data_IF_596412516286
#
_entry.id   IF_596412516286
#
_cell.length_a   1.000
_cell.length_b   1.000
_cell.length_c   1.000
_cell.angle_alpha   90.00
_cell.angle_beta   90.00
_cell.angle_gamma   90.00
#
_symmetry.space_group_name_H-M   'P 1'
#
loop_
_entity.id
_entity.type
_entity.pdbx_description
1 polymer ?
#
# COMPACT_ATOMS: atom_id res chain seq x y z
N UNK A 1 -23.14 -19.37 48.39
CA UNK A 1 -22.14 -19.41 47.27
C UNK A 1 -22.59 -18.66 45.84
N UNK A 2 -21.60 -17.42 45.90
CA UNK A 2 -21.61 -16.15 44.59
C UNK A 2 -21.27 -16.73 43.91
N UNK A 3 -22.07 -16.64 42.51
CA UNK A 3 -21.10 -17.80 41.20
C UNK A 3 -20.61 -16.34 40.92
N UNK A 4 -19.29 -16.26 40.36
CA UNK A 4 -18.67 -15.18 40.01
C UNK A 4 -19.21 -15.47 38.08
N UNK A 5 -19.82 -14.66 37.46
CA UNK A 5 -20.27 -14.42 36.15
C UNK A 5 -18.82 -14.10 35.57
N UNK A 6 -17.97 -14.40 34.78
CA UNK A 6 -16.62 -13.96 34.14
C UNK A 6 -17.43 -13.02 32.83
N UNK A 7 -17.43 -12.22 32.90
CA UNK A 7 -17.62 -11.76 31.70
C UNK A 7 -16.49 -11.87 30.46
N UNK A 8 -16.10 -12.42 30.03
CA UNK A 8 -15.50 -12.83 28.48
C UNK A 8 -15.57 -11.63 27.95
N UNK A 9 -14.49 -10.72 28.00
CA UNK A 9 -14.63 -9.58 26.78
C UNK A 9 -14.22 -10.28 25.74
N UNK A 10 -15.19 -10.35 24.36
CA UNK A 10 -14.64 -10.77 23.30
C UNK A 10 -13.28 -9.98 22.64
N UNK A 11 -12.52 -10.60 23.02
CA UNK A 11 -11.34 -10.16 22.45
C UNK A 11 -11.91 -9.90 20.74
N UNK A 12 -12.14 -8.40 20.53
CA UNK A 12 -12.00 -7.95 19.14
C UNK A 12 -11.25 -8.43 18.31
N UNK A 13 -12.42 -8.74 17.12
CA UNK A 13 -11.67 -9.92 16.00
C UNK A 13 -10.81 -8.88 15.42
N UNK A 14 -9.19 -9.38 15.87
CA UNK A 14 -8.52 -8.64 15.24
C UNK A 14 -8.43 -8.49 13.76
N UNK A 15 -8.78 -8.05 12.86
CA UNK A 15 -8.30 -7.57 11.69
C UNK A 15 -6.91 -8.06 10.97
N UNK A 16 -6.54 -9.37 10.51
CA UNK A 16 -5.26 -9.39 10.74
C UNK A 16 -5.33 -8.58 9.18
N UNK A 17 -3.80 -7.88 9.26
CA UNK A 17 -3.78 -7.52 7.61
C UNK A 17 -2.87 -8.69 7.28
N UNK A 18 -3.50 -8.36 5.67
CA UNK A 18 -2.67 -9.74 4.95
C UNK A 18 -1.23 -9.52 4.96
N UNK A 19 -0.34 -10.72 5.09
CA UNK A 19 0.78 -10.42 5.00
C UNK A 19 1.55 -11.06 3.83
N UNK A 20 3.11 -11.01 3.53
CA UNK A 20 3.70 -11.67 2.74
C UNK A 20 4.52 -12.24 3.03
N UNK A 21 5.18 -13.30 2.08
CA UNK A 21 6.20 -14.26 1.78
C UNK A 21 7.51 -13.33 2.05
N UNK A 22 7.95 -11.60 1.87
CA UNK A 22 8.84 -11.02 1.44
C UNK A 22 9.22 -10.84 3.05
N UNK A 23 10.40 -11.41 3.06
CA UNK A 23 11.18 -10.85 4.34
C UNK A 23 11.78 -9.15 4.25
N UNK A 24 12.21 -8.76 3.69
CA UNK A 24 12.76 -7.52 2.97
C UNK A 24 12.25 -7.05 1.45
N UNK A 25 12.23 -5.78 1.66
CA UNK A 25 12.49 -4.89 0.55
C UNK A 25 13.48 -4.07 -0.39
N UNK A 26 13.41 -3.92 -1.55
CA UNK A 26 14.19 -3.15 -2.06
C UNK A 26 13.23 -2.44 -3.09
N UNK A 27 13.08 -1.32 -2.96
CA UNK A 27 12.55 -0.60 -3.27
C UNK A 27 13.23 0.50 -4.21
N UNK A 28 13.27 0.67 -4.82
CA UNK A 28 13.62 1.48 -6.38
C UNK A 28 12.46 2.43 -6.99
N UNK A 29 12.78 3.82 -6.68
CA UNK A 29 11.99 4.69 -6.87
C UNK A 29 12.11 5.99 -7.62
N UNK A 30 11.19 6.57 -8.03
CA UNK A 30 11.12 8.12 -8.63
C UNK A 30 10.87 9.27 -8.12
N UNK A 31 9.94 10.65 -8.67
CA UNK A 31 9.65 11.17 -7.86
C UNK A 31 8.50 10.83 -6.83
N UNK A 32 7.53 10.04 -7.45
CA UNK A 32 6.84 9.54 -7.01
C UNK A 32 6.58 8.89 -5.49
N UNK A 33 8.12 8.36 -5.30
CA UNK A 33 8.38 7.68 -4.12
C UNK A 33 8.90 8.58 -3.39
N UNK A 34 9.01 9.61 -3.19
CA UNK A 34 9.36 10.89 -2.30
C UNK A 34 8.35 10.98 -1.25
N UNK A 35 6.91 11.00 -1.63
CA UNK A 35 5.81 11.74 -1.23
C UNK A 35 5.41 10.00 -0.17
N UNK A 36 6.32 9.22 -0.63
CA UNK A 36 5.78 8.03 0.34
C UNK A 36 7.20 7.67 1.30
N UNK A 37 8.23 7.95 1.05
CA UNK A 37 9.78 7.55 1.48
C UNK A 37 10.15 9.08 2.59
N UNK A 38 9.93 10.04 2.46
CA UNK A 38 9.94 10.69 3.50
C UNK A 38 8.82 11.68 4.29
N UNK A 39 8.69 11.73 5.24
CA UNK A 39 7.60 11.98 6.25
C UNK A 39 7.30 13.81 6.08
N UNK A 40 8.40 14.56 5.50
CA UNK A 40 8.13 15.88 5.48
C UNK A 40 7.55 16.46 4.69
N UNK A 41 7.78 15.46 3.31
CA UNK A 41 7.00 15.10 2.38
C UNK A 41 5.60 15.24 2.02
N UNK A 42 5.00 13.91 3.12
CA UNK A 42 3.59 13.75 3.33
C UNK A 42 3.29 13.13 4.62
N UNK A 43 3.05 13.75 5.78
CA UNK A 43 3.15 13.03 7.22
C UNK A 43 2.01 11.61 6.39
N UNK A 44 2.41 10.57 7.77
CA UNK A 44 1.77 9.32 7.69
C UNK A 44 1.25 8.57 6.11
N UNK A 45 2.28 9.05 4.97
CA UNK A 45 2.39 8.14 3.80
C UNK A 45 3.98 7.29 4.03
N UNK A 46 4.59 7.11 4.95
CA UNK A 46 5.73 6.31 5.18
C UNK A 46 5.31 5.17 4.75
N UNK A 47 6.30 4.52 3.29
CA UNK A 47 5.77 3.11 2.84
C UNK A 47 6.36 1.97 3.93
N UNK A 48 7.38 2.75 4.40
CA UNK A 48 8.05 1.38 5.10
C UNK A 48 7.27 0.91 5.74
N UNK A 49 6.71 2.20 7.07
CA UNK A 49 5.37 1.16 8.20
C UNK A 49 4.82 0.67 7.51
N UNK A 50 3.63 1.16 6.07
CA UNK A 50 3.08 0.00 5.71
C UNK A 50 3.67 -1.45 5.59
N UNK A 51 4.88 -1.39 4.76
CA UNK A 51 5.71 -2.83 4.50
C UNK A 51 5.58 -3.50 6.09
N UNK A 52 5.96 -2.87 7.10
CA UNK A 52 6.05 -3.53 8.04
C UNK A 52 4.65 -4.34 8.49
N UNK A 53 3.60 -3.24 8.26
CA UNK A 53 2.60 -3.75 8.50
C UNK A 53 1.90 -4.96 7.82
N UNK A 54 2.76 -5.21 6.93
CA UNK A 54 2.41 -6.59 5.98
C UNK A 54 3.75 -7.37 6.18
N UNK A 55 4.04 -7.57 7.19
CA UNK A 55 5.13 -8.60 7.54
C UNK A 55 6.40 -8.40 7.37
N UNK A 56 7.38 -7.27 6.72
CA UNK A 56 8.25 -7.11 6.24
C UNK A 56 9.43 -6.92 6.88
N UNK A 57 10.10 -7.30 7.27
CA UNK A 57 11.20 -7.01 8.61
C UNK A 57 12.39 -5.65 8.46
N UNK A 58 12.50 -5.98 6.81
CA UNK A 58 13.84 -4.36 6.47
C UNK A 58 13.12 -3.80 4.91
N UNK A 59 13.39 -2.92 4.98
CA UNK A 59 12.86 -1.81 3.64
C UNK A 59 14.16 -1.41 3.25
N UNK A 60 14.73 -1.45 1.59
CA UNK A 60 15.87 -0.53 1.70
C UNK A 60 15.53 0.23 0.39
N UNK A 61 15.70 1.71 0.52
CA UNK A 61 15.49 2.46 -0.31
C UNK A 61 16.31 3.26 -1.30
N UNK A 62 16.16 3.83 -2.57
CA UNK A 62 16.72 4.34 -3.58
C UNK A 62 16.20 4.97 -4.16
N UNK A 63 15.51 5.99 -3.95
CA UNK A 63 14.52 6.92 -3.90
C UNK A 63 15.14 8.18 -5.18
N UNK A 64 14.78 8.85 -6.14
CA UNK A 64 15.47 10.38 -6.73
C UNK A 64 14.01 10.34 -7.65
N UNK A 65 13.91 12.17 -7.49
CA UNK A 65 13.59 12.95 -8.66
C UNK A 65 14.10 12.53 -9.82
N UNK A 66 12.49 12.63 -10.87
CA UNK A 66 12.94 12.72 -12.06
C UNK A 66 13.41 11.11 -12.57
N UNK A 67 13.84 9.93 -11.86
CA UNK A 67 14.40 8.77 -12.18
C UNK A 67 13.53 7.89 -13.28
N UNK A 68 14.17 8.08 -14.44
CA UNK A 68 14.44 6.45 -15.58
C UNK A 68 14.89 5.55 -15.43
N UNK A 69 14.38 4.41 -16.08
CA UNK A 69 14.79 3.11 -16.54
C UNK A 69 17.07 3.49 -16.84
N UNK A 70 16.81 4.54 -17.66
CA UNK A 70 18.10 4.75 -18.33
C UNK A 70 18.68 5.66 -18.17
N UNK A 71 18.08 6.72 -18.52
CA UNK A 71 18.51 8.24 -18.49
C UNK A 71 19.09 8.90 -16.84
N UNK A 72 19.97 9.10 -16.58
CA UNK A 72 20.58 9.59 -15.74
C UNK A 72 20.05 11.41 -15.29
N UNK A 73 19.79 11.81 -14.48
CA UNK A 73 19.49 13.32 -13.45
C UNK A 73 19.69 13.91 -12.68
N UNK A 74 20.31 14.77 -12.69
CA UNK A 74 20.89 15.67 -12.26
C UNK A 74 22.31 15.04 -11.28
N UNK A 75 23.46 14.68 -12.30
CA UNK A 75 24.25 13.30 -11.59
C UNK A 75 23.90 12.02 -10.81
N UNK A 76 22.22 12.06 -10.95
CA UNK A 76 22.00 11.04 -9.66
C UNK A 76 21.62 9.24 -10.76
N UNK A 77 21.81 8.09 -10.00
CA UNK A 77 21.72 7.24 -10.96
C UNK A 77 20.90 6.85 -11.59
N UNK A 78 20.32 6.59 -12.60
CA UNK A 78 19.15 5.49 -13.02
C UNK A 78 19.19 4.43 -12.71
N UNK A 79 17.50 3.98 -12.74
CA UNK A 79 17.43 2.45 -12.02
C UNK A 79 18.24 2.00 -11.92
N UNK A 80 18.35 1.37 -13.38
CA UNK A 80 19.17 0.18 -12.93
C UNK A 80 20.60 0.34 -12.62
N UNK A 81 21.13 1.24 -12.47
CA UNK A 81 22.21 1.67 -11.83
C UNK A 81 22.17 1.47 -9.68
N UNK A 82 20.51 1.87 -9.69
CA UNK A 82 19.72 1.97 -8.31
C UNK A 82 19.95 0.49 -7.88
N UNK A 83 19.26 -0.25 -8.92
CA UNK A 83 18.96 -1.51 -8.78
C UNK A 83 20.34 -2.26 -8.47
N UNK A 84 21.15 -2.43 -9.50
CA UNK A 84 22.57 -3.07 -8.97
C UNK A 84 23.39 -2.41 -7.78
N UNK A 85 23.19 -1.70 -7.62
CA UNK A 85 24.19 -1.22 -6.10
C UNK A 85 22.85 -1.77 -4.76
N UNK A 86 21.31 -1.16 -4.84
CA UNK A 86 20.88 -1.84 -3.93
C UNK A 86 21.12 -4.01 -3.64
N UNK A 87 21.02 -4.69 -4.81
CA UNK A 87 21.48 -6.01 -4.80
C UNK A 87 22.56 -6.52 -4.55
N UNK A 88 23.64 -5.33 -4.73
CA UNK A 88 25.22 -5.70 -4.68
C UNK A 88 25.27 -5.70 -2.80
N UNK A 89 24.81 -4.18 -2.46
CA UNK A 89 24.99 -4.15 -0.83
C UNK A 89 24.23 -4.33 -0.15
N UNK A 90 22.68 -5.15 -0.56
CA UNK A 90 22.41 -5.50 0.62
C UNK A 90 21.33 -7.16 0.40
N UNK A 91 22.43 -8.12 0.04
CA UNK A 91 22.47 -9.66 -0.37
C UNK A 91 21.72 -9.93 1.34
N UNK A 92 20.35 -10.61 0.69
CA UNK A 92 19.92 -10.81 1.65
C UNK A 92 18.29 -12.09 0.69
N UNK A 93 18.42 -13.26 1.64
CA UNK A 93 17.09 -14.24 1.23
C UNK A 93 15.77 -13.30 1.23
N UNK A 94 14.72 -14.55 0.62
CA UNK A 94 13.00 -13.58 0.89
C UNK A 94 13.38 -11.91 0.66
N UNK A 95 14.12 -11.71 -0.44
CA UNK A 95 14.00 -10.39 -0.55
C UNK A 95 12.59 -10.23 -1.77
N UNK A 96 11.82 -9.13 -1.43
CA UNK A 96 11.20 -9.08 -2.92
C UNK A 96 11.60 -7.48 -3.27
N UNK A 97 11.01 -7.17 -4.66
CA UNK A 97 11.87 -5.57 -5.30
C UNK A 97 9.81 -5.01 -5.37
N UNK A 98 10.25 -3.75 -4.80
CA UNK A 98 9.26 -2.78 -5.46
C UNK A 98 9.96 -2.33 -6.84
N UNK A 99 9.41 -1.69 -7.86
CA UNK A 99 9.81 -1.02 -8.82
C UNK A 99 8.81 -0.36 -8.94
N UNK A 100 9.04 1.02 -8.20
CA UNK A 100 8.15 2.23 -8.93
C UNK A 100 8.58 3.31 -10.03
N UNK A 101 9.02 2.68 -10.68
CA UNK A 101 9.41 3.43 -11.84
C UNK A 101 9.09 3.53 -13.08
N UNK A 102 8.74 4.67 -13.94
CA UNK A 102 7.99 4.45 -15.71
C UNK A 102 8.00 5.20 -16.08
N UNK A 103 7.37 6.38 -15.11
CA UNK A 103 6.79 7.40 -15.18
C UNK A 103 7.30 8.45 -16.36
N UNK A 104 8.80 8.79 -15.70
CA UNK A 104 9.97 9.11 -16.51
C UNK A 104 10.19 8.03 -17.64
N UNK A 105 10.11 7.10 -17.77
CA UNK A 105 10.60 6.08 -19.22
C UNK A 105 9.29 6.71 -20.34
N UNK A 106 8.38 6.30 -19.75
CA UNK A 106 7.24 7.16 -20.50
C UNK A 106 7.39 8.36 -21.46
N UNK A 107 7.69 9.20 -20.44
CA UNK A 107 7.68 10.45 -20.87
C UNK A 107 8.85 11.01 -22.21
N UNK A 108 10.04 9.94 -21.37
CA UNK A 108 11.48 10.09 -22.49
C UNK A 108 11.25 9.16 -23.53
N UNK A 109 10.53 7.99 -23.93
CA UNK A 109 9.91 7.39 -25.17
C UNK A 109 9.18 8.77 -25.72
N UNK A 110 8.15 8.96 -25.34
CA UNK A 110 7.71 10.36 -26.24
C UNK A 110 8.30 11.49 -26.16
N UNK A 111 9.14 11.53 -25.58
CA UNK A 111 10.30 12.66 -25.82
C UNK A 111 11.44 12.18 -27.15
N UNK A 112 11.43 11.12 -27.47
CA UNK A 112 12.13 11.26 -28.03
C UNK A 112 13.16 9.71 -28.18
N UNK A 113 13.72 9.69 -26.69
CA UNK A 113 14.53 7.73 -26.77
C UNK A 113 14.68 7.17 -27.24
N UNK A 114 15.54 6.50 -27.57
CA UNK A 114 15.73 5.30 -28.80
C UNK A 114 15.27 3.82 -27.92
N UNK A 115 15.49 4.23 -26.24
CA UNK A 115 15.21 2.47 -26.01
C UNK A 115 13.39 2.51 -25.28
N UNK A 116 13.08 1.97 -25.97
CA UNK A 116 11.68 1.32 -25.90
C UNK A 116 11.20 0.81 -24.17
N UNK A 117 9.58 0.52 -24.05
CA UNK A 117 9.56 0.25 -22.28
C UNK A 117 9.68 -0.70 -22.36
N UNK A 118 9.45 -1.67 -23.42
CA UNK A 118 9.79 -3.19 -23.35
C UNK A 118 11.40 -3.44 -22.96
N UNK A 119 12.51 -2.80 -23.39
CA UNK A 119 13.47 -2.72 -23.26
C UNK A 119 14.31 -2.25 -21.92
N UNK A 120 13.66 -1.40 -21.23
CA UNK A 120 13.61 -0.62 -20.14
C UNK A 120 12.99 -2.11 -19.47
N UNK A 121 12.33 -2.04 -19.56
CA UNK A 121 11.65 -3.04 -18.27
C UNK A 121 12.59 -4.36 -18.06
N UNK A 122 12.90 -5.00 -19.45
CA UNK A 122 13.78 -6.38 -19.38
C UNK A 122 15.10 -5.92 -18.72
N UNK A 123 15.78 -5.03 -18.45
CA UNK A 123 16.96 -4.32 -18.44
C UNK A 123 16.69 -4.55 -16.39
N UNK A 124 15.76 -4.05 -16.02
CA UNK A 124 15.37 -3.81 -14.54
C UNK A 124 15.04 -5.43 -14.39
N UNK A 125 14.35 -6.57 -15.35
CA UNK A 125 13.57 -7.41 -15.17
C UNK A 125 15.70 -8.42 -14.44
N UNK A 126 16.37 -8.29 -15.79
CA UNK A 126 17.57 -8.73 -15.49
C UNK A 126 18.12 -8.79 -14.30
N UNK A 127 18.56 -7.52 -13.33
CA UNK A 127 19.19 -7.18 -12.54
C UNK A 127 18.32 -8.07 -10.94
N UNK A 128 16.71 -7.20 -11.56
CA UNK A 128 16.05 -8.42 -10.07
C UNK A 128 16.45 -10.29 -10.45
N UNK A 129 16.47 -10.53 -11.68
CA UNK A 129 16.17 -11.92 -11.97
C UNK A 129 15.33 -12.78 -11.38
N UNK A 130 15.38 -13.51 -10.77
CA UNK A 130 14.33 -14.72 -10.45
C UNK A 130 13.43 -14.23 -8.94
N UNK A 131 13.49 -12.92 -8.46
CA UNK A 131 13.00 -12.60 -7.01
C UNK A 131 11.68 -11.83 -7.63
N UNK A 132 11.18 -12.53 -6.27
CA UNK A 132 10.02 -11.62 -6.50
C UNK A 132 9.45 -10.08 -6.87
N UNK A 133 8.40 -9.72 -7.65
CA UNK A 133 8.84 -8.17 -8.30
C UNK A 133 7.27 -7.63 -8.38
N UNK A 134 6.65 -6.51 -7.68
CA UNK A 134 5.73 -6.05 -7.65
C UNK A 134 6.06 -4.74 -8.40
N UNK A 135 5.30 -4.33 -9.28
CA UNK A 135 5.24 -3.14 -10.58
C UNK A 135 4.21 -2.10 -9.81
N UNK A 136 3.68 -1.47 -9.73
CA UNK A 136 2.74 -0.48 -9.60
C UNK A 136 2.67 0.47 -10.88
N UNK A 137 1.58 0.34 -11.83
CA UNK A 137 1.50 0.42 -13.05
C UNK A 137 0.80 2.10 -13.00
N UNK A 138 1.53 2.72 -14.16
CA UNK A 138 1.61 3.72 -14.34
C UNK A 138 0.37 4.75 -14.49
N UNK A 139 0.00 6.21 -13.42
CA UNK A 139 -1.16 6.93 -13.88
C UNK A 139 -0.97 8.15 -13.77
N UNK A 140 -0.75 9.24 -15.43
CA UNK A 140 -1.18 11.20 -14.72
C UNK A 140 -2.33 11.09 -15.72
N UNK A 141 -2.81 12.27 -15.19
CA UNK A 141 -3.89 13.00 -15.59
C UNK A 141 -3.94 13.60 -16.80
N UNK A 142 -5.11 14.27 -17.63
CA UNK A 142 -4.79 15.14 -19.00
C UNK A 142 -4.24 16.40 -18.26
N UNK A 143 -4.50 17.06 -16.86
CA UNK A 143 -3.81 18.33 -16.87
C UNK A 143 -2.21 18.00 -16.89
N UNK A 144 -1.81 16.70 -16.89
CA UNK A 144 0.11 16.38 -16.86
C UNK A 144 0.59 17.30 -18.06
N UNK A 145 2.04 17.64 -17.76
CA UNK A 145 2.59 18.17 -18.81
C UNK A 145 3.08 17.28 -20.25
N UNK A 146 3.37 18.15 -21.02
CA UNK A 146 3.83 17.06 -23.02
C UNK A 146 4.65 16.38 -22.30
N UNK A 147 4.60 14.76 -22.70
CA UNK A 147 5.42 13.89 -23.23
C UNK A 147 4.54 12.54 -21.58
N UNK A 148 4.15 13.67 -20.79
CA UNK A 148 3.53 13.19 -19.62
C UNK A 148 2.19 12.70 -19.76
N UNK A 149 1.35 13.05 -20.67
CA UNK A 149 0.38 12.57 -20.97
C UNK A 149 -0.59 10.82 -20.83
N UNK A 150 -1.59 10.90 -20.57
CA UNK A 150 -2.52 9.87 -19.92
C UNK A 150 -2.25 8.68 -20.88
N UNK A 151 -2.12 9.11 -22.43
CA UNK A 151 -1.89 8.03 -23.14
C UNK A 151 -0.47 7.25 -23.53
N UNK A 152 0.31 7.79 -22.77
CA UNK A 152 1.98 7.44 -22.83
C UNK A 152 2.24 6.57 -21.63
N UNK A 153 1.48 6.77 -20.18
CA UNK A 153 1.30 5.81 -18.88
C UNK A 153 0.43 4.34 -19.59
N UNK A 154 -0.72 4.45 -20.28
CA UNK A 154 -1.75 3.78 -20.77
C UNK A 154 -0.70 2.65 -21.68
N UNK A 155 0.24 2.78 -22.66
CA UNK A 155 1.30 2.60 -23.37
C UNK A 155 2.57 1.77 -22.92
N UNK A 156 2.75 2.20 -22.16
CA UNK A 156 4.15 2.15 -21.19
C UNK A 156 3.43 0.81 -19.93
N UNK A 157 1.86 1.22 -19.56
CA UNK A 157 1.60 -0.41 -18.94
C UNK A 157 1.13 -1.58 -19.68
N UNK A 158 1.23 -1.19 -20.89
CA UNK A 158 0.68 -2.47 -21.75
C UNK A 158 2.00 -3.31 -21.96
N UNK A 159 3.24 -2.49 -21.87
CA UNK A 159 4.64 -3.36 -22.02
C UNK A 159 4.70 -4.17 -20.64
N UNK A 160 4.27 -3.57 -19.38
CA UNK A 160 4.26 -4.14 -18.37
C UNK A 160 3.67 -5.60 -18.02
N UNK A 161 2.48 -5.10 -18.77
CA UNK A 161 1.22 -6.63 -18.62
C UNK A 161 1.95 -7.46 -19.90
N UNK A 162 2.59 -7.27 -21.00
CA UNK A 162 3.43 -8.01 -21.79
C UNK A 162 4.45 -8.59 -21.18
N UNK A 163 5.64 -7.90 -20.74
CA UNK A 163 6.35 -8.44 -19.76
C UNK A 163 5.57 -9.06 -18.47
N UNK A 164 4.97 -8.91 -17.98
CA UNK A 164 4.09 -9.83 -16.88
C UNK A 164 4.30 -11.92 -17.27
N UNK A 165 3.70 -11.81 -18.82
CA UNK A 165 3.96 -12.66 -19.60
C UNK A 165 5.23 -13.78 -19.90
N UNK A 166 6.36 -13.13 -19.71
CA UNK A 166 7.62 -13.12 -19.70
C UNK A 166 8.56 -13.95 -18.49
N UNK A 167 7.67 -12.72 -17.77
CA UNK A 167 8.16 -12.53 -16.50
C UNK A 167 7.69 -13.53 -15.16
N UNK A 168 7.70 -14.68 -14.82
CA UNK A 168 6.55 -15.47 -13.84
C UNK A 168 6.64 -14.59 -12.39
N UNK A 169 7.39 -13.99 -12.00
CA UNK A 169 8.44 -13.44 -10.77
C UNK A 169 7.52 -12.05 -10.67
N UNK A 170 6.77 -11.48 -11.93
CA UNK A 170 6.68 -9.81 -12.23
C UNK A 170 5.33 -10.10 -11.29
N UNK A 171 4.56 -9.21 -10.57
CA UNK A 171 3.21 -8.81 -10.45
C UNK A 171 2.75 -7.22 -10.90
N UNK A 172 1.76 -6.80 -11.01
CA UNK A 172 1.52 -5.30 -11.51
C UNK A 172 0.58 -5.03 -10.52
N UNK A 173 0.68 -3.80 -9.45
CA UNK A 173 -0.19 -3.60 -8.35
C UNK A 173 -0.85 -1.95 -9.44
N UNK A 174 -2.79 -2.37 -9.73
CA UNK A 174 -3.10 -1.73 -10.58
C UNK A 174 -3.32 0.08 -9.72
N UNK A 175 -2.33 0.27 -9.32
CA UNK A 175 -2.43 2.26 -9.15
C UNK A 175 -2.92 3.02 -9.69
N UNK A 176 -3.14 2.68 -11.16
CA UNK A 176 -3.81 3.52 -11.92
C UNK A 176 -5.74 3.30 -11.60
N UNK A 177 -5.67 2.21 -11.62
CA UNK A 177 -7.39 2.06 -11.18
C UNK A 177 -7.70 2.54 -9.37
N UNK A 178 -6.41 2.60 -8.52
CA UNK A 178 -6.89 2.68 -7.04
C UNK A 178 -6.81 4.05 -6.63
N UNK A 179 -5.80 5.16 -7.78
CA UNK A 179 -5.45 6.56 -7.20
C UNK A 179 -7.05 7.23 -7.79
N UNK A 180 -7.84 8.11 -7.24
CA UNK A 180 -8.92 8.73 -7.98
C UNK A 180 -7.86 10.23 -8.64
N UNK A 181 -8.35 10.85 -9.07
CA UNK A 181 -7.99 12.00 -9.90
C UNK A 181 -7.57 13.03 -8.84
N UNK A 182 -8.37 13.38 -7.94
CA UNK A 182 -8.28 14.33 -6.35
C UNK A 182 -7.13 13.69 -6.08
N UNK A 183 -6.36 12.26 -6.64
CA UNK A 183 -5.21 12.01 -5.45
C UNK A 183 -3.98 12.72 -5.71
N UNK A 184 -4.00 13.97 -7.06
CA UNK A 184 -2.95 14.78 -7.89
C UNK A 184 -2.97 15.85 -7.80
N UNK A 185 -1.89 16.12 -7.86
CA UNK A 185 -1.57 17.99 -7.96
C UNK A 185 -1.31 18.69 -8.84
N UNK A 186 -0.46 18.39 -9.81
CA UNK A 186 -0.23 18.70 -10.93
C UNK A 186 -0.29 17.51 -12.18
N UNK A 187 -1.00 16.68 -12.18
CA UNK A 187 -1.29 15.60 -13.19
C UNK A 187 -0.06 14.44 -13.12
N UNK A 188 0.65 14.65 -12.20
CA UNK A 188 1.94 13.57 -12.04
C UNK A 188 1.73 13.07 -10.61
N UNK A 189 2.45 14.16 -9.76
CA UNK A 189 2.57 14.06 -8.52
C UNK A 189 1.14 13.91 -7.27
N UNK A 190 1.39 13.05 -6.74
CA UNK A 190 -0.04 12.86 -5.43
C UNK A 190 0.17 13.87 -4.46
N UNK A 191 -0.94 14.14 -3.76
CA UNK A 191 -1.09 14.95 -2.83
C UNK A 191 -0.60 13.95 -1.62
N UNK A 192 -0.78 14.69 -0.25
CA UNK A 192 -0.34 13.63 0.70
C UNK A 192 -1.32 12.84 1.33
N UNK A 193 -2.75 12.51 1.19
CA UNK A 193 -3.47 11.79 0.87
C UNK A 193 -3.53 11.22 -0.22
N UNK A 194 -3.21 11.27 -1.31
CA UNK A 194 -2.98 10.12 -2.47
C UNK A 194 -1.44 9.24 -2.33
N UNK A 195 -0.67 9.79 -1.47
CA UNK A 195 0.34 9.19 -0.85
C UNK A 195 -0.09 8.15 -0.26
N UNK A 196 -0.40 8.69 0.72
CA UNK A 196 -1.09 7.45 1.67
C UNK A 196 -2.03 6.36 1.19
N UNK A 197 -3.02 6.59 0.53
CA UNK A 197 -3.74 5.81 -0.86
C UNK A 197 -2.79 5.02 -1.17
N UNK A 198 -1.12 5.65 -1.83
CA UNK A 198 -0.64 4.43 -2.62
C UNK A 198 0.60 4.02 -1.88
N UNK A 199 1.06 4.56 -0.46
CA UNK A 199 2.11 3.54 0.16
C UNK A 199 1.17 2.47 0.93
N UNK A 200 -0.10 2.88 1.39
CA UNK A 200 -1.39 1.56 1.80
C UNK A 200 -1.32 0.18 0.62
N UNK A 201 -1.66 1.12 -0.91
CA UNK A 201 -1.51 0.23 -2.01
C UNK A 201 -1.03 -0.90 -2.37
N UNK A 202 1.18 -0.34 -2.12
CA UNK A 202 1.22 -0.88 -2.43
C UNK A 202 1.83 -2.11 -1.51
N UNK A 203 2.10 -1.72 -0.61
CA UNK A 203 2.57 -2.66 0.79
C UNK A 203 1.23 -3.98 0.67
N UNK A 204 0.08 -3.50 0.63
CA UNK A 204 -1.50 -4.40 0.41
C UNK A 204 -1.35 -5.32 -1.02
N UNK A 205 -0.71 -4.66 -2.09
CA UNK A 205 -0.45 -5.49 -3.25
C UNK A 205 0.71 -6.11 -3.32
N UNK A 206 1.47 -6.07 -2.36
CA UNK A 206 3.03 -6.57 -2.21
C UNK A 206 2.18 -8.04 -1.51
N UNK A 207 1.44 -7.90 -0.28
CA UNK A 207 0.57 -9.40 0.33
C UNK A 207 0.14 -10.13 -0.55
N UNK A 208 -1.01 -9.44 -1.41
CA UNK A 208 -1.54 -9.97 -2.32
C UNK A 208 -1.08 -10.73 -3.37
N UNK A 209 0.06 -10.23 -4.33
CA UNK A 209 1.29 -11.11 -4.95
C UNK A 209 1.81 -11.91 -4.58
N UNK A 210 2.33 -11.70 -3.11
CA UNK A 210 3.38 -12.70 -2.17
C UNK A 210 2.82 -13.23 -1.25
N UNK A 211 1.69 -13.54 -0.62
CA UNK A 211 1.07 -13.89 0.36
C UNK A 211 2.09 -15.27 1.30
N UNK A 212 2.23 -14.42 2.57
CA UNK A 212 2.80 -15.56 3.44
C UNK A 212 2.39 -17.01 3.12
N UNK A 213 0.97 -17.20 3.26
CA UNK A 213 0.30 -18.42 3.51
C UNK A 213 -0.15 -19.52 1.95
N UNK A 214 0.27 -18.94 1.01
CA UNK A 214 0.36 -19.54 -0.36
C UNK A 214 1.48 -19.25 -1.10
N UNK A 215 0.85 -19.87 -2.78
CA UNK A 215 1.62 -19.49 -3.40
C UNK A 215 1.38 -17.89 -4.17
N UNK A 216 2.28 -17.67 -4.91
CA UNK A 216 2.54 -16.21 -5.33
C UNK A 216 0.45 -15.97 -6.45
N UNK A 217 0.43 -14.78 -6.21
CA UNK A 217 -1.22 -14.82 -7.04
C UNK A 217 -0.58 -15.47 -8.45
N UNK A 218 -1.83 -15.89 -9.22
CA UNK A 218 -1.52 -16.57 -10.41
C UNK A 218 -2.04 -15.75 -11.62
N UNK A 219 -2.37 -14.33 -11.17
CA UNK A 219 -2.43 -13.55 -11.97
C UNK A 219 -1.82 -12.26 -12.48
N UNK A 220 -1.52 -11.96 -13.21
CA UNK A 220 -0.22 -10.70 -13.72
C UNK A 220 -0.97 -9.79 -12.89
N UNK A 221 -1.96 -8.92 -12.90
CA UNK A 221 -2.41 -8.10 -12.01
C UNK A 221 -3.32 -7.99 -10.67
N UNK A 222 -2.83 -7.38 -9.84
CA UNK A 222 -3.22 -7.50 -8.45
C UNK A 222 -3.62 -6.49 -7.81
N UNK A 223 -4.90 -6.39 -7.31
CA UNK A 223 -4.97 -4.73 -5.84
C UNK A 223 -4.51 -5.25 -4.47
N UNK A 224 -4.60 -4.12 -4.00
CA UNK A 224 -4.44 -4.26 -2.54
C UNK A 224 -4.92 -5.38 -1.83
N UNK A 225 -4.82 -5.99 -1.18
CA UNK A 225 -5.46 -6.96 -0.28
C UNK A 225 -6.39 -6.12 0.95
N UNK A 226 -7.55 -6.63 1.04
CA UNK A 226 -8.18 -6.10 1.93
C UNK A 226 -8.24 -6.93 3.13
N UNK A 227 -8.25 -6.45 3.98
CA UNK A 227 -8.43 -6.84 5.36
C UNK A 227 -9.02 -8.02 5.75
N UNK A 228 -9.23 -9.20 5.86
CA UNK A 228 -10.27 -10.39 6.42
C UNK A 228 -11.13 -10.14 7.33
N UNK A 229 -12.61 -9.85 7.09
CA UNK A 229 -13.37 -9.61 8.31
C UNK A 229 -13.71 -11.50 8.04
N UNK A 230 -13.46 -11.57 9.64
CA UNK A 230 -13.80 -13.41 9.93
C UNK A 230 -15.36 -13.64 9.40
N UNK A 231 -15.40 -14.56 9.24
CA UNK A 231 -16.76 -14.98 8.33
C UNK A 231 -18.01 -14.66 9.62
N UNK A 232 -18.92 -13.71 9.57
CA UNK A 232 -19.94 -13.34 10.46
C UNK A 232 -20.65 -15.20 10.88
N UNK A 233 -20.30 -15.21 12.11
CA UNK A 233 -20.86 -16.48 12.52
C UNK A 233 -22.24 -17.42 12.20
N UNK A 234 -21.79 -18.14 11.31
CA UNK A 234 -22.92 -19.24 11.47
C UNK A 234 -24.49 -19.24 12.01
N UNK A 235 -25.27 -18.61 11.93
CA UNK A 235 -26.18 -19.18 12.91
C UNK A 235 -26.77 -20.25 13.18
N UNK A 236 -26.10 -19.89 14.72
CA UNK A 236 -26.43 -21.36 15.72
C UNK A 236 -27.62 -21.67 15.37
N UNK A 237 -27.90 -22.51 15.95
CA UNK A 237 -29.45 -23.51 15.37
C UNK A 237 -30.60 -22.17 16.69
N UNK A 238 -30.95 -21.95 15.70
CA UNK A 238 -32.08 -21.26 16.76
C UNK A 238 -33.63 -21.64 17.62
N UNK A 239 -32.60 -22.00 18.93
CA UNK A 239 -33.50 -22.59 20.05
C UNK A 239 -35.00 -21.66 19.86
N UNK A 240 -35.74 -23.19 19.72
CA UNK A 240 -37.46 -22.81 19.92
C UNK A 240 -37.49 -22.00 21.55
N UNK A 241 -38.28 -21.48 21.26
CA UNK A 241 -38.80 -20.59 22.64
C UNK A 241 -39.48 -21.10 23.76
N UNK A 242 -39.21 -21.42 24.50
CA UNK A 242 -40.37 -22.13 25.91
C UNK A 242 -41.47 -21.21 26.07
N UNK A 243 -42.98 -21.69 26.08
CA UNK A 243 -43.95 -21.25 26.42
C UNK A 243 -43.57 -20.86 27.69
N UNK A 244 -43.58 -19.36 28.19
CA UNK A 244 -44.14 -19.49 29.64
C UNK A 244 -44.36 -17.30 29.83
N UNK A 245 -45.51 -16.88 30.06
CA UNK A 245 -46.16 -15.78 31.00
C UNK A 245 -44.94 -14.68 31.20
N UNK A 246 -45.50 -13.49 30.07
CA UNK A 246 -45.73 -12.28 30.21
C UNK A 246 -44.81 -11.43 31.04
N UNK A 247 -44.63 -10.62 30.61
CA UNK A 247 -44.63 -8.91 30.53
C UNK A 247 -43.92 -8.30 29.06
N UNK A 248 -45.08 -7.03 28.72
CA UNK A 248 -44.63 -5.98 27.52
C UNK A 248 -44.83 -4.67 28.56
N UNK A 249 -43.27 -4.10 28.89
CA UNK A 249 -43.15 -3.19 29.06
C UNK A 249 -42.47 -2.03 27.74
N UNK A 250 -43.61 -1.32 27.43
CA UNK A 250 -42.85 -0.30 26.67
C UNK A 250 -41.92 0.52 27.22
N UNK A 251 -41.41 1.26 26.18
CA UNK A 251 -40.01 2.52 26.28
C UNK A 251 -40.99 3.51 27.01
N UNK A 252 -39.86 4.45 27.83
CA UNK A 252 -39.43 5.41 26.58
C UNK A 252 -37.93 6.26 27.29
N UNK A 253 -37.85 6.91 26.08
CA UNK A 253 -36.74 8.05 25.94
C UNK A 253 -35.77 8.47 27.07
N UNK A 254 -34.51 8.91 26.49
CA UNK A 254 -33.97 9.88 27.07
C UNK A 254 -32.80 10.21 28.54
N UNK A 255 -31.89 10.15 28.43
CA UNK A 255 -31.47 10.94 29.87
C UNK A 255 -29.69 9.92 29.36
N UNK A 256 -28.47 10.86 28.97
CA UNK A 256 -27.87 12.21 29.71
C UNK A 256 -27.32 11.77 31.66
N UNK A 257 -25.85 11.61 31.48
CA UNK A 257 -25.64 11.72 33.08
C UNK A 257 -24.27 12.17 33.04
N UNK A 258 -24.21 13.70 33.38
CA UNK A 258 -23.31 14.41 34.20
C UNK A 258 -22.96 14.31 35.34
N UNK A 259 -22.03 14.28 35.95
CA UNK A 259 -21.95 13.66 37.38
C UNK A 259 -22.01 14.78 38.32
N UNK A 260 -23.56 15.30 39.27
CA UNK A 260 -23.31 15.99 40.47
C UNK A 260 -22.13 15.72 41.72
N UNK A 261 -21.61 17.24 41.14
CA UNK A 261 -20.98 17.97 43.08
C UNK A 261 -21.36 16.70 44.49
N UNK A 262 -20.60 16.73 45.08
CA UNK A 262 -20.19 16.79 46.44
C UNK A 262 -19.42 17.51 47.12
N UNK A 263 -20.00 18.41 48.00
CA UNK A 263 -19.90 19.30 48.83
C UNK A 263 -18.46 19.28 50.28
N UNK A 264 -18.03 20.67 49.74
CA UNK A 264 -16.49 20.52 50.58
C UNK A 264 -16.61 22.08 51.00
N UNK A 265 -16.47 22.49 52.19
CA UNK A 265 -16.44 23.87 52.34
C UNK A 265 -15.18 24.48 52.87
N UNK A 266 -14.56 25.49 51.98
CA UNK A 266 -13.67 26.86 52.63
C UNK A 266 -12.69 26.90 51.97
N UNK A 267 -11.40 27.49 52.28
CA UNK A 267 -11.66 29.19 52.42
C UNK A 267 -10.07 29.50 51.16
N UNK A 268 -10.67 30.84 50.96
CA UNK A 268 -9.81 32.17 50.65
C UNK A 268 -8.25 32.14 50.50
N UNK A 269 -7.42 32.48 49.48
CA UNK A 269 -7.66 34.07 49.28
C UNK A 269 -7.09 33.97 48.05
N UNK A 270 -6.69 35.48 47.67
CA UNK A 270 -5.86 36.24 46.37
C UNK A 270 -4.67 36.06 46.11
N UNK A 271 -4.16 35.75 45.01
CA UNK A 271 -3.10 36.43 43.92
C UNK A 271 -3.01 36.07 42.86
#
# INVERSE_FOLDING_TARGET
MAAVVACTSDATADQQHPQTSCQSVLHVGDSLSLGITDEADSPGADVAQQYEAAGVTTSFFDVAGGRSSVETVDDKPNAVSAAQELSRTHPAAGRCWVLQIGTNDAANISAGSQIDATARIDQLMQVVGGEPVLWPNLKTLASAPTHYEPEKMVAYNGALMEACTRYPNLRIYDAAADLPDTAFVDGIHHTGAGSEVFAGGIAGALASAYPAASDPAPGCMVGPAVPSSSPEGSPGPIAAPLPGNGQICFAPIVDFCLPTTAFGSSSATDR
#
